data_IF_176703725969
#
_entry.id   IF_176703725969
#
_cell.length_a   1.000
_cell.length_b   1.000
_cell.length_c   1.000
_cell.angle_alpha   90.00
_cell.angle_beta   90.00
_cell.angle_gamma   90.00
#
_symmetry.space_group_name_H-M   'P 1'
#
loop_
_entity.id
_entity.type
_entity.pdbx_description
1 polymer ?
#
# COMPACT_ATOMS: atom_id res chain seq x y z
N UNK A 1 -49.06 34.24 14.69
CA UNK A 1 -47.98 33.43 14.70
C UNK A 1 -46.79 33.59 14.01
N UNK A 2 -45.64 34.19 15.05
CA UNK A 2 -44.39 34.02 14.15
C UNK A 2 -43.81 33.36 12.80
N UNK A 3 -42.62 33.66 12.21
CA UNK A 3 -42.28 33.37 10.78
C UNK A 3 -41.16 33.66 10.99
N UNK A 4 -40.75 32.82 10.30
CA UNK A 4 -38.57 32.49 10.17
C UNK A 4 -37.85 31.91 11.59
N UNK A 5 -36.90 31.07 11.02
CA UNK A 5 -35.53 31.41 10.01
C UNK A 5 -35.46 29.50 10.04
N UNK A 6 -35.12 28.94 8.36
CA UNK A 6 -33.96 29.48 7.26
C UNK A 6 -32.85 28.98 7.63
N UNK A 7 -32.54 27.67 6.79
CA UNK A 7 -31.44 27.22 6.12
C UNK A 7 -30.22 27.20 6.68
N UNK A 8 -29.52 25.76 7.01
CA UNK A 8 -28.05 25.90 7.17
C UNK A 8 -27.68 24.77 6.40
N UNK A 9 -28.29 24.62 4.71
CA UNK A 9 -28.10 23.41 4.11
C UNK A 9 -26.34 23.22 3.78
N UNK A 10 -25.67 22.16 4.47
CA UNK A 10 -24.47 21.88 4.44
C UNK A 10 -23.45 22.65 3.15
N UNK A 11 -22.78 23.51 2.67
CA UNK A 11 -22.10 23.82 1.84
C UNK A 11 -21.23 22.84 2.27
N UNK A 12 -21.07 21.75 1.15
CA UNK A 12 -20.09 20.87 0.46
C UNK A 12 -19.55 21.83 -0.24
N UNK A 13 -18.70 22.55 -0.11
CA UNK A 13 -17.69 24.00 -0.78
C UNK A 13 -17.22 22.59 -1.66
N UNK A 14 -17.16 22.48 -3.17
CA UNK A 14 -16.79 22.50 -3.86
C UNK A 14 -15.41 22.55 -3.92
N UNK A 15 -14.02 22.71 -3.43
CA UNK A 15 -13.01 23.02 -3.93
C UNK A 15 -12.31 21.61 -4.92
N UNK A 16 -13.41 22.35 -6.10
CA UNK A 16 -12.94 21.43 -7.43
C UNK A 16 -11.49 22.17 -7.83
N UNK A 17 -10.56 22.27 -7.03
CA UNK A 17 -9.20 22.10 -7.07
C UNK A 17 -8.67 21.92 -9.02
N UNK A 18 -9.05 23.01 -9.64
CA UNK A 18 -8.50 22.66 -10.85
C UNK A 18 -7.27 22.22 -10.90
N UNK A 19 -7.41 21.17 -10.71
CA UNK A 19 -6.05 19.72 -11.10
C UNK A 19 -5.56 20.11 -12.72
N UNK A 20 -4.58 20.63 -12.88
CA UNK A 20 -3.79 20.74 -14.11
C UNK A 20 -4.02 19.69 -14.90
N UNK A 21 -5.09 19.66 -16.10
CA UNK A 21 -5.12 18.83 -16.71
C UNK A 21 -3.72 18.59 -17.61
N UNK A 22 -3.16 17.42 -16.77
CA UNK A 22 -1.68 17.00 -17.40
C UNK A 22 -2.32 15.63 -18.41
N UNK A 23 -2.04 15.89 -19.59
CA UNK A 23 -2.62 15.11 -20.52
C UNK A 23 -0.75 14.29 -20.31
N UNK A 24 -1.50 12.65 -20.33
CA UNK A 24 -0.01 11.85 -19.84
C UNK A 24 0.44 11.84 -21.48
N UNK A 25 1.66 12.64 -21.90
CA UNK A 25 2.34 12.24 -23.17
C UNK A 25 3.58 11.32 -22.73
N UNK A 26 4.12 10.22 -23.75
CA UNK A 26 4.40 9.50 -23.34
C UNK A 26 6.27 10.01 -23.51
N UNK A 27 6.38 10.79 -22.73
CA UNK A 27 7.86 11.17 -22.28
C UNK A 27 7.77 11.40 -20.83
N UNK A 28 9.01 10.32 -20.54
CA UNK A 28 8.76 10.05 -18.78
C UNK A 28 10.08 10.80 -18.61
N UNK A 29 10.61 11.79 -19.20
CA UNK A 29 11.26 12.58 -18.12
C UNK A 29 10.32 13.92 -17.28
N UNK A 30 9.78 14.27 -18.84
CA UNK A 30 8.59 15.35 -18.84
C UNK A 30 7.42 14.99 -17.35
N UNK A 31 6.99 13.57 -17.41
CA UNK A 31 6.24 13.19 -16.62
C UNK A 31 6.92 13.32 -14.97
N UNK A 32 7.94 12.78 -15.18
CA UNK A 32 9.01 12.65 -14.32
C UNK A 32 8.93 13.80 -12.95
N UNK A 33 9.09 15.07 -13.98
CA UNK A 33 9.17 16.15 -13.65
C UNK A 33 7.77 16.73 -12.68
N UNK A 34 6.88 16.33 -13.46
CA UNK A 34 5.69 16.70 -13.39
C UNK A 34 5.03 16.04 -11.88
N UNK A 35 5.36 14.97 -11.57
CA UNK A 35 5.27 13.58 -10.27
C UNK A 35 5.64 14.81 -8.97
N UNK A 36 7.04 15.66 -9.58
CA UNK A 36 7.85 15.96 -8.48
C UNK A 36 6.68 17.30 -7.62
N UNK A 37 6.49 17.87 -8.89
CA UNK A 37 5.82 18.86 -8.73
C UNK A 37 4.49 18.59 -7.77
N UNK A 38 3.88 17.78 -8.81
CA UNK A 38 2.91 17.67 -8.11
C UNK A 38 2.71 17.13 -6.43
N UNK A 39 3.97 16.27 -6.26
CA UNK A 39 4.45 15.35 -4.54
C UNK A 39 4.64 16.64 -4.00
N UNK A 40 5.26 17.57 -4.39
CA UNK A 40 5.63 18.82 -3.83
C UNK A 40 4.00 19.76 -2.91
N UNK A 41 3.30 20.27 -3.73
CA UNK A 41 2.08 20.65 -3.72
C UNK A 41 1.29 19.82 -3.28
N UNK A 42 0.99 18.80 -2.83
CA UNK A 42 0.54 18.32 -2.18
C UNK A 42 0.96 18.05 -0.28
N UNK A 43 2.05 17.80 -0.34
CA UNK A 43 2.66 18.13 0.65
C UNK A 43 2.17 19.46 1.14
N UNK A 44 2.51 20.21 0.42
CA UNK A 44 2.30 22.05 1.15
C UNK A 44 0.51 22.08 1.68
N UNK A 45 -0.19 21.39 0.44
CA UNK A 45 -1.48 21.40 0.64
C UNK A 45 -2.30 20.56 1.82
N UNK A 46 -1.36 19.11 2.50
CA UNK A 46 -1.57 18.71 3.49
C UNK A 46 -1.35 19.54 4.89
N UNK A 47 -0.16 20.10 4.50
CA UNK A 47 0.18 21.11 5.94
C UNK A 47 -0.60 22.32 6.29
N UNK A 48 -0.71 23.01 5.26
CA UNK A 48 -1.89 24.30 5.33
C UNK A 48 -2.85 23.80 6.03
N UNK A 49 -3.97 22.21 5.37
CA UNK A 49 -5.39 21.86 5.95
C UNK A 49 -5.21 21.54 7.67
N UNK A 50 -3.43 20.89 7.60
CA UNK A 50 -3.59 20.68 9.68
C UNK A 50 -3.30 21.82 10.31
N UNK A 51 -2.99 22.81 9.67
CA UNK A 51 -2.79 24.07 10.54
C UNK A 51 -3.73 25.00 10.70
N UNK A 52 -4.82 24.81 9.32
CA UNK A 52 -6.37 25.23 9.79
C UNK A 52 -7.26 24.58 10.37
N UNK A 53 -7.23 23.06 10.97
CA UNK A 53 -7.86 22.02 10.96
C UNK A 53 -7.25 22.64 12.85
N UNK A 54 -5.97 22.71 12.84
CA UNK A 54 -5.75 22.97 14.59
C UNK A 54 -6.14 24.06 15.06
N UNK A 55 -6.28 25.48 14.32
CA UNK A 55 -6.63 26.56 14.37
C UNK A 55 -8.42 26.02 14.63
N UNK A 56 -8.99 25.28 13.78
CA UNK A 56 -10.43 24.99 14.18
C UNK A 56 -10.86 24.45 15.46
N UNK A 57 -9.78 23.12 15.77
CA UNK A 57 -10.02 22.35 17.05
C UNK A 57 -9.92 23.62 18.23
N UNK A 58 -8.93 24.62 17.87
CA UNK A 58 -8.30 25.27 18.92
C UNK A 58 -9.74 26.85 19.35
N UNK A 59 -10.34 26.93 18.54
CA UNK A 59 -11.84 27.50 18.61
C UNK A 59 -12.83 27.04 19.73
N UNK A 60 -12.55 25.50 19.15
CA UNK A 60 -13.69 24.82 20.12
C UNK A 60 -13.09 24.57 21.65
N UNK A 61 -11.85 25.05 21.97
CA UNK A 61 -11.05 24.57 23.12
C UNK A 61 -10.34 22.98 22.83
N UNK A 62 -10.52 22.32 22.24
CA UNK A 62 -9.57 20.80 21.65
C UNK A 62 -8.45 21.11 21.04
N UNK A 63 -7.86 20.16 21.61
CA UNK A 63 -6.47 19.97 21.12
C UNK A 63 -6.47 19.19 19.89
N UNK A 64 -5.43 19.20 18.48
CA UNK A 64 -5.35 18.27 17.66
C UNK A 64 -4.47 17.24 18.40
N UNK A 65 -4.63 16.09 17.51
CA UNK A 65 -3.74 14.58 17.86
C UNK A 65 -2.86 14.52 16.66
N UNK A 66 -3.33 14.81 15.52
CA UNK A 66 -2.32 15.35 14.07
C UNK A 66 -1.76 16.79 13.64
N UNK A 67 -0.96 17.51 13.90
CA UNK A 67 -0.67 18.56 14.14
C UNK A 67 0.62 18.69 13.06
N UNK A 68 1.02 19.68 12.32
CA UNK A 68 2.19 20.28 11.46
C UNK A 68 3.67 19.66 12.17
N UNK A 69 3.52 19.62 13.23
CA UNK A 69 4.58 19.13 13.85
C UNK A 69 4.91 17.76 13.99
N UNK A 70 3.92 16.83 14.19
CA UNK A 70 4.01 15.58 14.22
C UNK A 70 3.80 14.58 13.20
N UNK A 71 3.13 15.03 11.89
CA UNK A 71 3.07 14.71 10.89
C UNK A 71 4.39 13.83 10.18
N UNK A 72 4.15 13.18 9.49
CA UNK A 72 5.01 11.80 8.78
C UNK A 72 4.80 11.49 7.54
N UNK A 73 5.91 12.38 6.45
CA UNK A 73 6.02 12.03 5.16
C UNK A 73 7.15 10.91 5.13
N UNK A 74 6.33 9.17 4.60
CA UNK A 74 6.73 8.26 4.04
C UNK A 74 7.83 8.84 2.97
N UNK A 75 9.13 8.09 2.78
CA UNK A 75 9.66 8.05 1.83
C UNK A 75 9.60 7.37 0.61
N UNK A 76 9.85 7.37 -0.31
CA UNK A 76 10.44 6.06 -1.02
C UNK A 76 11.50 5.92 -1.17
N UNK A 77 11.76 3.91 -1.07
CA UNK A 77 13.10 2.98 -0.85
C UNK A 77 13.80 3.35 -1.51
N UNK A 78 14.34 4.14 -2.40
CA UNK A 78 15.29 4.68 -3.55
C UNK A 78 15.82 6.13 -2.70
N UNK A 79 14.78 6.96 -2.05
CA UNK A 79 15.25 8.05 -1.52
C UNK A 79 15.62 7.68 0.09
N UNK A 80 15.80 6.12 0.72
CA UNK A 80 16.30 6.11 1.67
C UNK A 80 17.56 6.09 1.60
N UNK A 81 18.58 6.21 3.19
CA UNK A 81 20.32 6.50 3.20
C UNK A 81 20.19 4.45 2.95
N UNK A 82 21.25 3.78 3.06
CA UNK A 82 21.53 2.84 3.58
C UNK A 82 22.02 1.86 5.12
N UNK A 83 21.31 3.40 5.72
CA UNK A 83 21.72 2.68 7.67
C UNK A 83 19.71 2.67 7.26
N UNK A 84 19.12 3.13 6.86
CA UNK A 84 17.21 3.35 6.96
C UNK A 84 17.12 1.77 6.48
N UNK A 85 17.71 1.85 5.55
CA UNK A 85 17.07 0.53 4.33
C UNK A 85 17.77 -0.65 5.02
N UNK A 86 19.00 -0.54 5.91
CA UNK A 86 19.22 -1.99 7.02
C UNK A 86 18.36 -2.13 8.07
N UNK A 87 18.12 -0.74 8.66
CA UNK A 87 16.97 -0.63 9.78
C UNK A 87 16.11 -1.41 9.29
N UNK A 88 15.21 -1.18 8.29
CA UNK A 88 13.99 -1.46 7.84
C UNK A 88 13.99 -3.39 7.98
N UNK A 89 15.10 -3.33 7.05
CA UNK A 89 15.26 -5.39 6.69
C UNK A 89 15.63 -5.72 8.42
N UNK A 90 16.33 -5.46 8.89
CA UNK A 90 16.69 -5.51 10.15
C UNK A 90 15.10 -6.32 11.39
N UNK A 91 14.27 -4.68 11.24
CA UNK A 91 13.13 -4.83 11.53
C UNK A 91 12.21 -5.90 10.93
N UNK A 92 11.99 -6.10 9.89
CA UNK A 92 11.43 -7.46 8.83
C UNK A 92 12.07 -8.42 9.03
N UNK A 93 13.40 -8.69 9.39
CA UNK A 93 13.70 -10.52 10.14
C UNK A 93 13.67 -10.33 11.69
N UNK A 94 13.33 -9.78 12.34
CA UNK A 94 13.18 -9.81 13.77
C UNK A 94 11.82 -10.18 13.43
N UNK A 95 10.76 -9.44 12.66
CA UNK A 95 9.64 -10.12 12.73
C UNK A 95 9.13 -11.23 12.10
N UNK A 96 9.97 -11.86 11.19
CA UNK A 96 10.04 -13.44 11.02
C UNK A 96 10.61 -14.30 12.14
N UNK A 97 11.34 -13.82 13.21
CA UNK A 97 11.54 -14.50 14.38
C UNK A 97 10.96 -14.70 15.30
N UNK A 98 9.92 -13.59 15.54
CA UNK A 98 9.33 -13.77 16.96
C UNK A 98 8.20 -14.69 16.41
N UNK A 99 7.61 -15.02 17.59
CA UNK A 99 6.38 -16.25 17.50
C UNK A 99 5.13 -16.00 16.96
N UNK A 100 4.44 -16.69 16.07
CA UNK A 100 3.13 -15.99 15.50
C UNK A 100 1.84 -15.95 16.76
N UNK A 101 0.89 -15.34 16.71
CA UNK A 101 0.07 -14.67 17.64
C UNK A 101 -1.36 -15.63 17.06
N UNK A 102 -1.30 -16.01 15.81
CA UNK A 102 -2.04 -16.55 15.20
C UNK A 102 -2.31 -18.20 16.10
N UNK A 103 -3.54 -18.41 16.49
CA UNK A 103 -3.99 -20.01 16.84
C UNK A 103 -3.87 -21.10 16.26
N UNK A 104 -3.25 -21.98 16.54
CA UNK A 104 -2.78 -23.37 15.40
C UNK A 104 -4.11 -23.77 14.74
N UNK A 105 -5.36 -23.59 15.43
CA UNK A 105 -6.44 -24.09 15.13
C UNK A 105 -7.26 -23.41 13.62
N UNK A 106 -6.32 -22.10 13.40
CA UNK A 106 -6.92 -21.00 12.74
C UNK A 106 -6.02 -20.85 11.50
N UNK A 107 -4.75 -21.10 11.67
CA UNK A 107 -3.77 -21.40 10.35
C UNK A 107 -2.58 -22.51 11.21
N UNK A 108 -2.57 -24.13 10.91
CA UNK A 108 -1.59 -25.08 10.90
C UNK A 108 0.18 -24.18 10.46
N UNK A 109 0.10 -23.25 9.82
CA UNK A 109 1.41 -22.84 8.83
C UNK A 109 2.11 -21.60 9.64
N UNK A 110 1.12 -21.04 10.21
CA UNK A 110 1.88 -19.53 10.25
C UNK A 110 3.18 -20.59 12.11
N UNK A 111 4.14 -19.51 11.33
CA UNK A 111 5.29 -19.65 12.19
C UNK A 111 6.00 -18.40 13.06
N UNK A 112 5.73 -17.48 12.50
CA UNK A 112 6.30 -15.83 12.74
C UNK A 112 4.84 -14.88 12.78
N UNK A 113 5.35 -13.77 13.29
CA UNK A 113 4.58 -12.61 13.36
C UNK A 113 4.39 -12.18 11.92
N UNK A 114 5.42 -12.43 11.59
CA UNK A 114 5.41 -12.11 9.70
C UNK A 114 4.06 -13.18 9.00
N UNK A 115 3.94 -13.91 9.15
CA UNK A 115 3.06 -15.16 9.11
C UNK A 115 1.70 -14.51 9.32
N UNK A 116 1.39 -13.80 10.53
CA UNK A 116 -0.01 -13.68 10.80
C UNK A 116 -0.45 -12.64 9.82
N UNK A 117 0.40 -11.62 9.50
CA UNK A 117 -0.24 -10.57 8.41
C UNK A 117 -0.58 -11.88 7.16
N UNK A 118 0.60 -12.35 7.06
CA UNK A 118 -0.03 -13.53 5.68
C UNK A 118 -1.07 -14.16 5.87
N UNK A 119 -1.37 -14.93 7.06
CA UNK A 119 -2.62 -15.47 7.36
C UNK A 119 -3.74 -14.36 7.08
N UNK A 120 -3.86 -13.50 7.84
CA UNK A 120 -5.20 -11.98 7.67
C UNK A 120 -5.18 -11.89 6.02
N UNK A 121 -4.35 -11.70 5.60
CA UNK A 121 -4.27 -11.49 4.26
C UNK A 121 -5.39 -12.48 3.44
N UNK A 122 -4.71 -13.87 3.63
CA UNK A 122 -4.76 -14.93 2.94
C UNK A 122 -6.37 -15.43 3.27
N UNK A 123 -6.85 -15.11 4.44
CA UNK A 123 -8.31 -15.35 4.79
C UNK A 123 -9.49 -14.22 4.41
N UNK A 124 -8.90 -12.66 3.91
CA UNK A 124 -9.98 -12.14 4.20
C UNK A 124 -9.89 -11.58 2.38
N UNK A 125 -8.97 -12.33 1.46
CA UNK A 125 -8.66 -11.92 0.15
C UNK A 125 -9.65 -11.62 -0.45
N UNK A 126 -10.91 -12.07 -0.50
CA UNK A 126 -12.00 -12.21 -1.22
C UNK A 126 -12.96 -11.19 -0.63
N UNK A 127 -12.82 -10.50 0.29
CA UNK A 127 -13.88 -9.28 0.86
C UNK A 127 -12.53 -8.05 0.74
N UNK A 128 -11.56 -7.61 0.74
CA UNK A 128 -10.96 -6.90 0.37
C UNK A 128 -10.22 -6.47 -0.94
N UNK A 129 -10.34 -7.11 -1.80
CA UNK A 129 -9.91 -7.02 -3.20
C UNK A 129 -10.95 -6.66 -4.37
N UNK A 130 -11.24 -5.54 -4.95
CA UNK A 130 -12.36 -5.25 -5.93
C UNK A 130 -13.27 -4.98 -4.84
N UNK A 131 -13.29 -4.60 -3.45
CA UNK A 131 -14.36 -4.19 -2.85
C UNK A 131 -13.99 -2.72 -2.15
N UNK A 132 -15.54 -1.93 -1.77
CA UNK A 132 -15.31 -0.68 -1.48
C UNK A 132 -14.69 -0.52 -0.18
N UNK A 133 -13.86 -1.74 0.63
CA UNK A 133 -13.05 -1.26 1.49
C UNK A 133 -11.33 -1.38 1.27
N UNK A 134 -11.21 -1.85 -0.61
CA UNK A 134 -9.89 -2.22 -0.87
C UNK A 134 -8.76 -1.18 -0.16
N UNK A 135 -8.87 0.24 -0.27
CA UNK A 135 -7.55 1.22 0.03
C UNK A 135 -7.78 1.36 1.36
N UNK A 136 -8.94 1.01 1.80
CA UNK A 136 -8.94 1.60 3.84
C UNK A 136 -8.26 0.56 4.30
N UNK A 137 -9.07 -0.59 3.65
CA UNK A 137 -8.01 -2.32 4.67
C UNK A 137 -6.69 -2.29 4.37
N UNK A 138 -6.41 -1.91 2.82
CA UNK A 138 -4.59 -2.40 2.58
C UNK A 138 -3.86 -1.08 3.53
N UNK A 139 -4.58 0.46 3.37
CA UNK A 139 -3.80 1.43 4.27
C UNK A 139 -3.92 1.02 5.64
N UNK A 140 -4.75 0.15 6.58
CA UNK A 140 -5.01 0.00 7.34
C UNK A 140 -3.58 -1.48 8.44
N UNK A 141 -3.60 -2.28 6.84
CA UNK A 141 -2.92 -3.31 7.10
C UNK A 141 -1.37 -2.71 6.89
N UNK A 142 -1.25 -1.62 6.51
CA UNK A 142 0.38 -1.54 6.41
C UNK A 142 0.75 -0.72 7.37
N UNK A 143 -0.11 0.71 7.83
CA UNK A 143 -0.15 1.03 9.44
C UNK A 143 -0.13 0.21 10.22
N UNK A 144 -1.16 -1.10 10.58
CA UNK A 144 -0.27 -2.33 11.60
C UNK A 144 0.79 -2.84 11.84
N UNK A 145 1.07 -3.37 10.21
CA UNK A 145 2.68 -3.52 10.01
C UNK A 145 3.75 -2.79 10.43
N UNK A 146 3.88 -1.76 9.77
CA UNK A 146 4.26 -0.93 10.37
C UNK A 146 4.59 -0.57 11.81
N UNK A 147 3.67 -0.46 12.45
CA UNK A 147 3.49 -0.14 14.18
C UNK A 147 3.93 -1.26 14.45
N UNK A 148 3.72 -2.77 14.42
CA UNK A 148 4.70 -3.98 14.63
C UNK A 148 5.88 -3.65 14.64
N UNK A 149 6.12 -3.67 13.58
CA UNK A 149 7.61 -3.58 13.17
C UNK A 149 8.62 -2.41 14.42
N UNK A 150 7.81 -1.17 14.49
CA UNK A 150 8.44 -0.37 15.15
C UNK A 150 8.27 -0.81 16.90
N UNK A 151 6.90 -1.17 17.44
CA UNK A 151 6.41 -1.66 18.92
C UNK A 151 7.06 -3.06 19.40
N UNK A 152 7.57 -3.90 18.18
CA UNK A 152 8.28 -5.07 18.50
C UNK A 152 8.94 -5.73 18.17
N UNK A 153 9.64 -4.79 17.00
CA UNK A 153 11.71 -5.09 16.53
C UNK A 153 12.47 -3.83 16.39
N UNK A 154 11.69 -2.48 16.99
CA UNK A 154 12.73 -1.39 17.31
C UNK A 154 12.59 -0.28 15.87
N UNK A 155 11.66 -1.06 15.13
CA UNK A 155 12.16 0.31 14.17
C UNK A 155 11.53 1.54 14.53
N UNK A 156 12.42 2.58 14.04
CA UNK A 156 12.32 4.29 14.35
C UNK A 156 11.52 4.75 13.33
N UNK A 157 12.12 4.37 12.51
CA UNK A 157 11.90 4.99 10.37
C UNK A 157 10.43 4.53 10.55
N UNK A 158 9.77 5.07 9.25
CA UNK A 158 8.62 4.63 8.98
C UNK A 158 8.56 3.47 7.17
N UNK A 159 7.58 3.02 7.57
CA UNK A 159 7.27 2.47 6.74
C UNK A 159 7.62 3.22 4.80
N UNK A 160 8.42 2.47 4.15
CA UNK A 160 8.56 3.04 2.95
C UNK A 160 6.56 2.67 1.86
N UNK A 161 6.45 3.62 1.08
CA UNK A 161 5.28 2.78 0.35
C UNK A 161 5.59 2.11 -0.04
N UNK A 162 4.31 1.10 -0.67
CA UNK A 162 4.97 -0.03 -1.20
C UNK A 162 5.17 0.55 -2.53
N UNK A 163 6.04 0.16 -3.85
CA UNK A 163 5.40 -0.48 -5.40
C UNK A 163 4.18 -1.02 -4.89
N UNK A 164 3.10 -0.51 -6.10
CA UNK A 164 1.88 -0.85 -5.77
C UNK A 164 1.97 -1.68 -7.69
N UNK A 165 1.37 -3.03 -7.16
CA UNK A 165 0.13 -3.71 -8.43
C UNK A 165 -0.85 -4.63 -7.79
N UNK A 166 -1.51 -4.66 -8.19
CA UNK A 166 -2.21 -6.09 -7.99
C UNK A 166 -3.98 -5.91 -8.74
N UNK A 167 -4.08 -6.74 -10.29
CA UNK A 167 -5.73 -7.43 -10.19
C UNK A 167 -5.48 -7.99 -12.00
N UNK A 168 -6.55 -9.43 -11.50
CA UNK A 168 -6.94 -9.91 -12.51
C UNK A 168 -5.92 -10.73 -13.17
N UNK A 169 -6.47 -11.81 -14.50
CA UNK A 169 -5.59 -13.14 -14.70
C UNK A 169 -4.73 -12.56 -15.71
N UNK A 170 -3.90 -12.09 -15.72
CA UNK A 170 -2.73 -11.46 -16.75
C UNK A 170 -1.73 -12.38 -16.85
N UNK A 171 -1.32 -12.94 -18.16
CA UNK A 171 -0.28 -13.33 -18.71
C UNK A 171 1.12 -12.43 -18.98
N UNK A 172 1.23 -12.97 -17.78
CA UNK A 172 2.98 -11.86 -17.44
C UNK A 172 3.68 -12.94 -18.30
N UNK A 173 4.40 -11.93 -19.37
CA UNK A 173 5.82 -12.46 -19.82
C UNK A 173 6.89 -12.34 -18.52
N UNK A 174 7.21 -14.08 -18.69
CA UNK A 174 8.50 -13.96 -17.65
C UNK A 174 9.54 -13.53 -17.86
N UNK A 175 9.73 -13.31 -17.02
CA UNK A 175 10.81 -12.73 -16.09
C UNK A 175 12.45 -12.87 -16.90
N UNK A 176 13.75 -12.56 -15.74
CA UNK A 176 14.82 -13.11 -15.93
C UNK A 176 15.18 -14.36 -14.76
N UNK A 177 14.28 -14.34 -14.24
CA UNK A 177 14.46 -14.94 -13.05
C UNK A 177 13.52 -16.65 -13.13
N UNK A 178 12.55 -16.79 -11.73
CA UNK A 178 11.77 -17.80 -12.01
C UNK A 178 12.54 -18.92 -10.62
N UNK A 179 13.64 -18.95 -10.08
CA UNK A 179 14.43 -19.86 -9.08
C UNK A 179 13.92 -18.98 -8.02
N UNK A 180 14.51 -19.70 -6.94
CA UNK A 180 14.65 -19.64 -5.66
C UNK A 180 15.59 -17.67 -5.15
N UNK A 181 15.64 -16.79 -4.68
CA UNK A 181 16.17 -15.62 -4.08
C UNK A 181 17.80 -16.35 -3.66
N UNK A 182 18.60 -16.00 -4.72
CA UNK A 182 20.15 -16.41 -3.70
C UNK A 182 20.89 -15.59 -3.20
N UNK A 183 20.72 -14.33 -3.29
CA UNK A 183 21.48 -13.01 -2.94
C UNK A 183 20.96 -11.91 -2.04
N UNK A 184 21.32 -11.45 -1.37
CA UNK A 184 20.45 -10.44 -0.63
C UNK A 184 20.24 -10.86 1.06
N UNK A 185 19.48 -9.89 1.70
CA UNK A 185 19.27 -10.55 3.13
C UNK A 185 18.00 -11.45 3.23
N UNK A 186 17.82 -11.39 2.04
CA UNK A 186 15.83 -12.27 2.31
C UNK A 186 16.48 -13.79 1.77
N UNK A 187 17.95 -14.35 0.79
CA UNK A 187 18.15 -15.26 0.52
C UNK A 187 17.58 -16.79 1.04
N UNK A 188 17.75 -16.41 2.23
CA UNK A 188 17.03 -17.73 3.32
C UNK A 188 16.00 -17.79 4.37
N UNK A 189 15.23 -17.02 3.34
CA UNK A 189 13.93 -16.33 3.91
C UNK A 189 13.13 -17.99 3.26
N UNK A 190 12.26 -18.33 4.74
CA UNK A 190 11.20 -19.59 4.71
C UNK A 190 9.85 -18.73 4.43
N UNK A 191 9.45 -19.41 3.39
CA UNK A 191 7.71 -19.27 3.06
C UNK A 191 7.08 -20.35 3.81
N UNK A 192 6.19 -20.05 4.64
CA UNK A 192 5.74 -21.34 5.37
C UNK A 192 4.10 -21.29 4.65
N UNK A 193 3.30 -20.40 4.27
CA UNK A 193 1.89 -20.28 3.90
C UNK A 193 1.98 -20.49 2.62
N UNK A 194 0.84 -21.02 2.23
CA UNK A 194 0.72 -20.93 0.26
C UNK A 194 0.77 -21.85 -0.04
N UNK A 195 0.96 -22.13 -1.56
CA UNK A 195 0.19 -21.34 -2.21
C UNK A 195 -1.14 -21.65 -2.53
N UNK A 196 -2.17 -20.27 -2.67
CA UNK A 196 -3.63 -20.58 -2.32
C UNK A 196 -4.27 -20.61 -3.81
N UNK A 197 -3.53 -20.88 -4.58
CA UNK A 197 -4.22 -21.03 -6.04
C UNK A 197 -3.73 -19.77 -7.08
N UNK A 198 -4.77 -20.15 -7.65
CA UNK A 198 -5.42 -18.42 -8.31
C UNK A 198 -4.41 -18.37 -9.88
N UNK A 199 -3.18 -19.07 -9.78
CA UNK A 199 -2.20 -18.93 -11.41
C UNK A 199 -2.70 -19.98 -11.64
N UNK A 200 -2.57 -20.11 -12.99
CA UNK A 200 -2.75 -21.38 -14.11
C UNK A 200 -1.76 -22.78 -13.61
N UNK A 201 -2.04 -23.91 -13.59
CA UNK A 201 -0.91 -24.81 -12.94
C UNK A 201 -0.69 -24.99 -11.66
N UNK A 202 -1.20 -23.84 -10.59
CA UNK A 202 -0.72 -24.02 -9.08
C UNK A 202 -1.48 -24.19 -8.48
N UNK A 203 -1.64 -25.82 -8.06
CA UNK A 203 -2.59 -26.28 -7.00
C UNK A 203 -2.46 -25.49 -5.31
N UNK A 204 -3.75 -25.20 -4.69
CA UNK A 204 -3.57 -24.67 -3.79
C UNK A 204 -2.60 -25.64 -2.73
N UNK A 205 -2.07 -25.13 -1.63
CA UNK A 205 -1.36 -25.66 -0.62
C UNK A 205 -2.49 -26.42 0.52
N UNK A 206 -1.67 -26.97 1.47
CA UNK A 206 -2.27 -27.33 2.43
C UNK A 206 -3.31 -26.76 3.49
N UNK A 207 -4.26 -26.85 3.78
CA UNK A 207 -5.42 -26.31 4.19
C UNK A 207 -5.92 -24.77 3.25
N UNK A 208 -5.86 -24.99 1.98
CA UNK A 208 -6.09 -23.51 1.24
C UNK A 208 -4.96 -22.79 1.16
N UNK A 209 -3.88 -23.01 1.69
CA UNK A 209 -2.56 -22.15 1.62
C UNK A 209 -2.54 -21.85 3.11
N UNK A 210 -3.14 -22.15 4.45
CA UNK A 210 -2.79 -21.88 6.00
C UNK A 210 -2.63 -23.06 6.30
N UNK A 211 -1.91 -24.32 5.66
CA UNK A 211 -1.42 -25.24 6.44
C UNK A 211 0.11 -25.00 5.74
N UNK A 212 1.04 -26.00 6.86
CA UNK A 212 2.55 -25.79 6.54
C UNK A 212 2.91 -26.07 6.14
N UNK A 213 3.51 -25.45 4.89
CA UNK A 213 4.57 -25.64 3.47
C UNK A 213 5.62 -24.78 3.12
N UNK A 214 6.60 -25.56 4.04
CA UNK A 214 7.75 -24.55 3.89
C UNK A 214 8.65 -25.08 2.89
N UNK A 215 9.05 -23.66 1.89
CA UNK A 215 9.93 -23.57 0.58
C UNK A 215 10.76 -22.44 0.84
N UNK A 216 11.58 -22.17 -0.08
CA UNK A 216 12.38 -20.62 -0.46
C UNK A 216 11.74 -19.79 -0.86
N UNK A 217 11.47 -18.74 -0.58
CA UNK A 217 11.34 -17.62 -1.60
C UNK A 217 11.72 -17.78 -3.11
N UNK A 218 11.07 -17.26 -3.99
CA UNK A 218 10.79 -17.52 -5.39
C UNK A 218 10.68 -16.34 -5.79
N UNK A 219 11.44 -15.60 -6.95
CA UNK A 219 11.02 -14.34 -7.99
C UNK A 219 11.56 -14.81 -9.41
N UNK A 220 10.58 -14.01 -10.22
CA UNK A 220 10.92 -13.89 -11.72
C UNK A 220 10.61 -12.75 -12.12
N UNK A 221 11.96 -11.82 -11.60
CA UNK A 221 11.78 -10.05 -11.85
C UNK A 221 12.03 -10.07 -13.30
N UNK A 222 11.19 -9.00 -14.13
CA UNK A 222 11.00 -8.19 -15.41
C UNK A 222 10.74 -6.79 -15.58
N UNK A 223 10.88 -6.22 -16.25
CA UNK A 223 10.85 -5.43 -16.76
C UNK A 223 9.61 -4.46 -17.60
N UNK A 224 9.12 -5.74 -17.96
CA UNK A 224 7.24 -6.10 -18.84
C UNK A 224 6.77 -4.95 -17.69
N UNK A 225 6.45 -5.75 -16.62
CA UNK A 225 5.11 -5.23 -15.73
C UNK A 225 5.09 -3.89 -15.40
N UNK A 226 6.49 -3.17 -15.16
CA UNK A 226 6.64 -2.00 -14.60
C UNK A 226 6.44 -0.58 -16.13
N UNK A 227 7.03 -1.32 -17.44
CA UNK A 227 6.84 -0.46 -18.44
C UNK A 227 5.46 -0.86 -18.63
N UNK A 228 4.53 -1.47 -18.89
CA UNK A 228 3.17 -1.47 -19.29
C UNK A 228 2.59 -1.10 -17.85
N UNK A 229 2.66 -1.16 -16.80
CA UNK A 229 1.42 -0.91 -15.76
C UNK A 229 1.98 0.18 -14.66
N UNK A 230 3.20 0.47 -14.39
CA UNK A 230 3.87 1.28 -13.29
C UNK A 230 4.92 2.03 -14.42
N UNK A 231 4.57 2.47 -15.30
CA UNK A 231 5.31 4.34 -15.81
C UNK A 231 4.96 5.17 -15.09
N UNK A 232 5.68 6.57 -15.45
CA UNK A 232 4.73 7.81 -14.88
C UNK A 232 3.54 7.59 -15.36
N UNK A 233 3.70 7.94 -16.72
CA UNK A 233 2.22 8.27 -17.96
C UNK A 233 1.25 7.28 -16.88
N UNK A 234 1.41 5.88 -16.51
CA UNK A 234 -0.04 5.08 -16.26
C UNK A 234 -0.33 5.77 -14.47
N UNK A 235 0.59 5.64 -13.83
CA UNK A 235 0.52 6.28 -12.44
C UNK A 235 -0.39 7.58 -12.48
N UNK A 236 0.24 8.90 -13.12
CA UNK A 236 -0.42 10.02 -13.45
C UNK A 236 -1.94 9.76 -13.48
N UNK A 237 -2.16 8.95 -14.87
CA UNK A 237 -3.73 9.16 -15.16
C UNK A 237 -4.69 8.35 -14.30
N UNK A 238 -3.56 7.52 -13.01
CA UNK A 238 -4.51 6.95 -11.92
C UNK A 238 -4.94 7.95 -11.03
N UNK A 239 -3.43 8.88 -10.55
CA UNK A 239 -3.89 9.56 -9.74
C UNK A 239 -4.88 11.21 -10.44
N UNK A 240 -5.06 11.17 -11.31
CA UNK A 240 -6.19 12.44 -12.70
C UNK A 240 -7.37 11.56 -12.35
N UNK A 241 -7.96 10.44 -11.97
CA UNK A 241 -9.59 9.95 -11.99
C UNK A 241 -9.86 10.91 -11.21
N UNK A 242 -11.35 11.27 -11.88
CA UNK A 242 -12.58 12.38 -11.11
C UNK A 242 -12.93 11.95 -10.10
N UNK A 243 -12.94 11.01 -9.73
CA UNK A 243 -13.25 10.03 -8.02
C UNK A 243 -12.96 8.63 -7.62
N UNK A 244 -13.47 8.83 -6.73
CA UNK A 244 -12.55 7.35 -6.07
C UNK A 244 -13.26 6.13 -6.76
N UNK A 245 -13.88 5.98 -7.13
CA UNK A 245 -14.60 4.45 -7.94
C UNK A 245 -13.98 4.11 -9.34
N UNK A 246 -13.48 5.19 -9.87
CA UNK A 246 -12.66 5.00 -11.47
C UNK A 246 -11.40 4.90 -10.78
N UNK A 247 -10.84 5.85 -9.74
CA UNK A 247 -9.45 5.81 -9.40
C UNK A 247 -9.44 3.81 -9.00
N UNK A 248 -10.49 3.72 -7.83
CA UNK A 248 -9.89 2.27 -7.42
C UNK A 248 -10.21 1.50 -8.26
N UNK A 249 -10.89 1.22 -9.90
CA UNK A 249 -11.05 0.44 -10.51
C UNK A 249 -9.74 0.04 -11.54
N UNK A 250 -9.36 1.55 -11.74
CA UNK A 250 -8.13 1.50 -12.39
C UNK A 250 -6.97 0.89 -11.61
N UNK A 251 -6.58 1.58 -10.06
CA UNK A 251 -5.51 0.68 -9.63
C UNK A 251 -5.82 -0.55 -9.17
N UNK A 252 -6.91 -1.58 -9.37
CA UNK A 252 -7.13 -3.03 -9.33
C UNK A 252 -6.96 -3.53 -10.40
N UNK A 253 -6.73 -2.73 -11.86
CA UNK A 253 -7.32 -3.35 -12.95
C UNK A 253 -8.32 -3.59 -13.73
N UNK A 254 -8.92 -2.75 -14.45
CA UNK A 254 -10.13 -2.79 -15.14
C UNK A 254 -10.67 -4.28 -15.78
N UNK A 255 -11.50 -5.67 -14.55
CA UNK A 255 -11.48 -7.15 -15.50
C UNK A 255 -12.10 -6.76 -17.08
N UNK A 256 -11.39 -7.60 -17.52
CA UNK A 256 -11.46 -7.96 -19.24
C UNK A 256 -11.72 -6.99 -20.12
N UNK A 257 -10.29 -6.06 -19.96
CA UNK A 257 -9.36 -5.34 -20.93
C UNK A 257 -8.35 -6.22 -21.57
N UNK A 258 -8.32 -6.29 -22.87
CA UNK A 258 -7.27 -7.35 -23.64
C UNK A 258 -6.44 -6.55 -23.25
#
# INVERSE_FOLDING_TARGET
MKVSSVLSSAILALVALAAPSVKPRGDSITDGAQFADLTASIQADVLKSLDEWEARLRKRGESANCTTSNIVFRKEYGALSLSERLSYVNAVKCLQRLPPRTPANVSAGARSRFDDFVVTHIQQTMTIHYTGNFMAWHRWFVYLYEKVLRDECGYTDYQPPPEGIGGSSIQLPAGVGGGFVTTGPFANMTVNLGPVGGLQGTAPGPGGGLGYNPRGLKRDVGPAMNQRYANYTTVLNLLLKPNISEYRLLSEGVPYTP
#
